data_IF_981925304547
#
_entry.id   IF_981925304547
#
_cell.length_a   1.000
_cell.length_b   1.000
_cell.length_c   1.000
_cell.angle_alpha   90.00
_cell.angle_beta   90.00
_cell.angle_gamma   90.00
#
_symmetry.space_group_name_H-M   'P 1'
#
loop_
_entity.id
_entity.type
_entity.pdbx_description
1 polymer ?
#
# COMPACT_ATOMS: atom_id res chain seq x y z
N UNK A 1 -32.29 -17.99 2.64
CA UNK A 1 -33.19 -19.35 2.91
C UNK A 1 -33.99 -19.74 3.14
N UNK A 2 -35.33 -20.84 2.49
CA UNK A 2 -35.95 -21.01 2.90
C UNK A 2 -36.00 -22.28 3.47
N UNK A 3 -37.09 -22.03 5.31
CA UNK A 3 -36.82 -23.25 5.80
C UNK A 3 -37.75 -24.34 5.02
N UNK A 4 -37.64 -25.54 5.43
CA UNK A 4 -38.02 -26.81 5.56
C UNK A 4 -39.61 -26.93 5.96
N UNK A 5 -40.78 -26.73 5.05
CA UNK A 5 -42.36 -26.26 5.65
C UNK A 5 -42.83 -28.06 5.95
N UNK A 6 -42.00 -29.19 5.61
CA UNK A 6 -42.30 -30.75 5.66
C UNK A 6 -41.19 -31.40 5.82
N UNK A 7 -41.41 -32.69 5.97
CA UNK A 7 -40.21 -33.84 6.51
C UNK A 7 -40.25 -34.20 4.13
N UNK A 8 -39.14 -34.17 3.98
CA UNK A 8 -38.33 -33.84 2.90
C UNK A 8 -37.83 -35.84 2.87
N UNK A 9 -38.42 -36.17 1.98
CA UNK A 9 -37.15 -38.04 1.91
C UNK A 9 -36.24 -37.42 1.30
N UNK A 10 -34.77 -37.79 1.85
CA UNK A 10 -33.66 -37.47 0.90
C UNK A 10 -33.40 -39.19 0.21
N UNK A 11 -33.12 -39.29 -1.03
CA UNK A 11 -32.77 -40.82 -1.60
C UNK A 11 -31.53 -41.02 -1.01
N UNK A 12 -31.14 -42.24 -0.54
CA UNK A 12 -29.97 -42.67 -0.43
C UNK A 12 -29.30 -43.76 -0.91
N UNK A 13 -28.12 -43.31 -1.41
CA UNK A 13 -27.18 -44.84 -2.20
C UNK A 13 -25.84 -45.10 -1.64
N UNK A 14 -25.38 -46.45 -1.42
CA UNK A 14 -23.96 -46.05 -0.65
C UNK A 14 -22.89 -45.89 -1.68
N UNK A 15 -23.04 -45.12 -2.92
CA UNK A 15 -21.97 -45.21 -3.44
C UNK A 15 -20.99 -46.15 -3.91
N UNK A 16 -20.63 -47.03 -3.36
CA UNK A 16 -19.70 -47.74 -3.95
C UNK A 16 -19.36 -48.51 -5.25
N UNK A 17 -20.57 -48.25 -5.83
CA UNK A 17 -20.73 -48.28 -7.29
C UNK A 17 -21.64 -47.24 -8.09
N UNK A 18 -21.04 -46.56 -9.62
CA UNK A 18 -21.83 -45.20 -9.61
C UNK A 18 -21.94 -45.65 -10.95
N UNK A 19 -22.91 -45.43 -12.26
CA UNK A 19 -23.13 -45.41 -13.23
C UNK A 19 -23.18 -44.34 -13.68
N UNK A 20 -22.16 -44.03 -14.49
CA UNK A 20 -21.43 -42.41 -15.49
C UNK A 20 -22.11 -42.47 -16.62
N UNK A 21 -22.66 -41.81 -17.39
CA UNK A 21 -22.84 -41.89 -19.16
C UNK A 21 -21.51 -41.21 -19.38
N UNK A 22 -21.09 -42.06 -20.38
CA UNK A 22 -19.86 -41.84 -21.67
C UNK A 22 -20.04 -40.71 -22.58
N UNK A 23 -19.17 -40.25 -22.75
CA UNK A 23 -18.49 -39.01 -23.38
C UNK A 23 -19.15 -39.54 -24.62
N UNK A 24 -19.27 -38.58 -26.16
CA UNK A 24 -19.00 -39.22 -27.38
C UNK A 24 -17.65 -39.88 -28.01
N UNK A 25 -17.89 -40.84 -28.50
CA UNK A 25 -16.04 -41.21 -29.42
C UNK A 25 -15.32 -42.10 -28.52
N UNK A 26 -15.76 -42.44 -27.16
CA UNK A 26 -14.67 -42.98 -25.98
C UNK A 26 -15.24 -44.40 -25.93
N UNK A 27 -14.00 -44.95 -25.38
CA UNK A 27 -14.07 -46.89 -25.38
C UNK A 27 -13.44 -46.33 -23.80
N UNK A 28 -14.22 -47.35 -22.81
CA UNK A 28 -13.51 -47.36 -21.30
C UNK A 28 -13.60 -49.26 -21.36
N UNK A 29 -12.44 -49.21 -21.18
CA UNK A 29 -12.15 -51.09 -20.46
C UNK A 29 -12.86 -51.67 -19.66
N UNK A 30 -13.16 -52.78 -19.24
CA UNK A 30 -13.04 -53.43 -17.82
C UNK A 30 -11.53 -53.06 -17.22
N UNK A 31 -11.96 -53.07 -15.91
CA UNK A 31 -10.64 -52.47 -15.28
C UNK A 31 -9.74 -51.47 -15.46
N UNK A 32 -9.99 -50.60 -16.74
CA UNK A 32 -9.71 -49.42 -16.46
C UNK A 32 -9.72 -48.26 -15.89
N UNK A 33 -8.92 -47.48 -15.25
CA UNK A 33 -8.71 -45.86 -14.64
C UNK A 33 -9.86 -45.25 -15.56
N UNK A 34 -11.09 -45.00 -14.72
CA UNK A 34 -12.13 -43.89 -15.20
C UNK A 34 -12.30 -42.28 -14.96
N UNK A 35 -11.87 -41.14 -15.45
CA UNK A 35 -12.19 -39.58 -15.59
C UNK A 35 -13.51 -39.40 -15.72
N UNK A 36 -14.00 -38.03 -15.08
CA UNK A 36 -15.04 -37.35 -15.91
C UNK A 36 -14.72 -36.16 -16.84
N UNK A 37 -14.60 -35.80 -18.09
CA UNK A 37 -14.79 -34.23 -18.60
C UNK A 37 -15.43 -33.04 -17.58
N UNK A 38 -14.87 -31.85 -17.97
CA UNK A 38 -16.17 -30.87 -17.45
C UNK A 38 -17.69 -30.77 -18.09
N UNK A 39 -18.19 -31.63 -18.89
CA UNK A 39 -19.15 -31.86 -19.26
C UNK A 39 -20.30 -32.98 -18.46
N UNK A 40 -18.73 -33.64 -17.46
CA UNK A 40 -19.42 -34.62 -16.06
C UNK A 40 -19.42 -36.05 -17.13
N UNK A 41 -19.41 -36.33 -18.31
CA UNK A 41 -19.52 -37.25 -18.81
C UNK A 41 -18.25 -38.45 -18.84
N UNK A 42 -17.90 -39.84 -18.44
CA UNK A 42 -16.87 -40.17 -18.19
C UNK A 42 -16.01 -40.48 -19.50
N UNK A 43 -14.98 -40.40 -19.46
CA UNK A 43 -13.84 -40.53 -20.29
C UNK A 43 -12.88 -41.27 -20.06
N UNK A 44 -11.91 -42.00 -20.65
CA UNK A 44 -10.84 -42.87 -20.30
C UNK A 44 -10.13 -41.74 -19.51
N UNK A 45 -9.47 -42.68 -18.22
CA UNK A 45 -7.97 -42.29 -16.97
C UNK A 45 -7.04 -41.65 -17.61
N UNK A 46 -6.38 -40.90 -17.88
CA UNK A 46 -5.21 -40.22 -17.95
C UNK A 46 -4.78 -38.86 -17.41
N UNK A 47 -3.50 -38.26 -17.62
CA UNK A 47 -3.25 -37.54 -17.20
C UNK A 47 -3.61 -35.76 -17.99
N UNK A 48 -4.55 -35.96 -18.08
CA UNK A 48 -5.57 -34.94 -18.99
C UNK A 48 -5.93 -33.51 -17.99
N UNK A 49 -5.73 -32.81 -18.79
CA UNK A 49 -5.77 -31.15 -17.76
C UNK A 49 -7.52 -30.91 -17.79
N UNK A 50 -7.83 -31.08 -16.29
CA UNK A 50 -8.99 -30.92 -15.72
C UNK A 50 -10.29 -32.11 -15.90
N UNK A 51 -9.56 -33.33 -16.11
CA UNK A 51 -9.85 -34.61 -15.81
C UNK A 51 -10.39 -34.71 -14.17
N UNK A 52 -11.44 -35.32 -13.54
CA UNK A 52 -11.46 -35.53 -11.88
C UNK A 52 -11.54 -36.92 -12.47
N UNK A 53 -10.94 -37.75 -12.00
CA UNK A 53 -10.64 -39.09 -11.61
C UNK A 53 -12.04 -39.81 -10.62
N UNK A 54 -13.16 -40.80 -10.86
CA UNK A 54 -14.37 -40.97 -10.68
C UNK A 54 -13.97 -42.55 -10.39
N UNK A 55 -12.83 -43.36 -10.51
CA UNK A 55 -12.74 -44.95 -9.55
C UNK A 55 -12.02 -45.98 -10.89
N UNK A 56 -12.35 -47.06 -10.71
CA UNK A 56 -11.93 -48.25 -11.59
C UNK A 56 -13.36 -48.90 -12.40
N UNK A 57 -13.37 -48.47 -13.61
CA UNK A 57 -14.23 -49.54 -14.69
C UNK A 57 -14.40 -50.83 -14.51
N UNK A 58 -16.15 -51.27 -13.68
CA UNK A 58 -16.45 -52.26 -13.99
C UNK A 58 -16.84 -53.49 -14.70
N UNK A 59 -17.03 -52.80 -16.15
CA UNK A 59 -17.52 -52.91 -17.37
C UNK A 59 -16.44 -52.72 -18.86
N UNK A 60 -17.05 -52.99 -19.58
CA UNK A 60 -16.51 -52.33 -21.06
C UNK A 60 -18.08 -51.83 -21.54
N UNK A 61 -17.40 -50.54 -21.76
CA UNK A 61 -18.51 -49.62 -22.53
C UNK A 61 -17.92 -48.71 -24.14
N UNK A 62 -18.74 -49.13 -25.05
CA UNK A 62 -18.02 -48.38 -26.04
C UNK A 62 -19.23 -47.56 -27.06
N UNK A 63 -18.66 -46.34 -26.84
CA UNK A 63 -19.92 -45.14 -27.12
C UNK A 63 -18.76 -44.67 -28.35
N UNK A 64 -18.28 -45.33 -29.18
CA UNK A 64 -17.79 -44.72 -30.38
C UNK A 64 -18.21 -44.31 -31.41
N UNK A 65 -19.63 -44.53 -31.50
CA UNK A 65 -20.39 -44.51 -32.71
C UNK A 65 -21.07 -43.46 -32.09
N UNK A 66 -21.99 -43.22 -30.43
CA UNK A 66 -23.12 -42.96 -30.25
C UNK A 66 -22.62 -41.47 -29.83
N UNK A 67 -23.29 -40.79 -29.08
CA UNK A 67 -23.78 -39.04 -28.70
C UNK A 67 -23.44 -39.32 -26.81
N UNK A 68 -23.28 -38.27 -26.34
CA UNK A 68 -22.87 -38.47 -25.07
C UNK A 68 -24.55 -38.46 -24.08
N UNK A 69 -23.82 -39.51 -23.54
CA UNK A 69 -24.54 -40.65 -22.47
C UNK A 69 -25.16 -41.70 -22.80
N UNK A 70 -25.23 -41.47 -24.41
CA UNK A 70 -25.84 -42.90 -25.06
C UNK A 70 -25.57 -44.35 -24.55
N UNK A 71 -24.93 -44.32 -23.76
CA UNK A 71 -24.55 -46.01 -22.72
C UNK A 71 -24.15 -45.48 -21.41
N UNK A 72 -23.99 -45.73 -20.37
CA UNK A 72 -23.05 -45.55 -19.10
C UNK A 72 -21.90 -46.88 -18.99
N UNK A 73 -20.87 -46.56 -18.14
CA UNK A 73 -19.92 -47.40 -17.09
C UNK A 73 -20.15 -47.25 -15.81
N UNK A 74 -20.19 -48.55 -15.51
CA UNK A 74 -20.28 -48.62 -14.19
C UNK A 74 -18.53 -48.59 -13.67
N UNK A 75 -18.87 -47.87 -12.78
CA UNK A 75 -17.36 -47.80 -12.02
C UNK A 75 -17.63 -47.55 -10.65
N UNK A 76 -16.10 -48.56 -9.77
CA UNK A 76 -16.02 -48.75 -8.62
C UNK A 76 -15.22 -47.50 -7.73
N UNK A 77 -15.98 -46.94 -6.54
CA UNK A 77 -15.09 -45.60 -6.15
C UNK A 77 -15.13 -45.78 -5.16
N UNK A 78 -14.36 -47.17 -4.66
CA UNK A 78 -13.63 -47.63 -3.32
C UNK A 78 -13.36 -49.02 -3.33
N UNK A 79 -12.21 -49.28 -2.58
CA UNK A 79 -11.34 -50.23 -2.24
C UNK A 79 -9.94 -50.12 -2.86
N UNK A 80 -9.30 -51.13 -2.27
CA UNK A 80 -7.70 -51.45 -2.68
C UNK A 80 -8.05 -52.11 -3.86
N UNK A 81 -7.22 -51.45 -5.18
CA UNK A 81 -6.81 -52.05 -6.22
C UNK A 81 -5.55 -52.37 -6.83
N UNK A 82 -4.85 -53.47 -7.37
CA UNK A 82 -3.39 -53.83 -7.75
C UNK A 82 -3.33 -52.73 -9.34
N UNK A 83 -2.89 -51.60 -9.51
CA UNK A 83 -2.40 -50.71 -10.24
C UNK A 83 -0.87 -50.90 -10.47
N UNK A 84 -0.57 -50.86 -12.15
CA UNK A 84 0.76 -50.89 -12.49
C UNK A 84 1.25 -49.62 -12.82
N UNK A 85 2.71 -49.39 -12.20
CA UNK A 85 3.46 -48.15 -12.23
C UNK A 85 3.99 -47.54 -13.45
N UNK A 86 4.12 -46.37 -14.32
CA UNK A 86 4.54 -46.20 -15.26
C UNK A 86 6.03 -46.55 -15.22
N UNK A 87 6.38 -45.76 -13.81
CA UNK A 87 7.88 -45.88 -13.64
C UNK A 87 8.08 -47.06 -12.44
N UNK A 88 9.56 -47.34 -11.79
CA UNK A 88 9.88 -48.02 -11.01
C UNK A 88 9.64 -47.85 -9.65
N UNK A 89 8.58 -48.38 -8.88
CA UNK A 89 8.68 -47.82 -7.51
C UNK A 89 9.27 -48.87 -6.71
N UNK A 90 9.58 -48.31 -4.87
CA UNK A 90 10.01 -49.15 -3.83
C UNK A 90 9.23 -49.14 -3.16
N UNK A 91 9.86 -50.14 -1.94
CA UNK A 91 9.09 -50.21 -0.60
C UNK A 91 9.07 -48.94 0.40
N UNK A 92 9.55 -47.98 -0.14
CA UNK A 92 9.59 -46.77 0.68
C UNK A 92 8.64 -45.58 0.15
N UNK A 93 7.74 -45.81 -1.28
CA UNK A 93 6.79 -45.56 -1.35
C UNK A 93 5.37 -45.78 -0.42
N UNK A 94 4.90 -46.27 -0.28
CA UNK A 94 4.07 -47.02 0.53
C UNK A 94 3.41 -45.73 1.42
N UNK A 95 2.29 -45.03 1.13
CA UNK A 95 1.98 -43.74 1.46
C UNK A 95 1.65 -42.78 0.61
N UNK A 96 2.69 -43.02 -0.46
CA UNK A 96 2.76 -42.00 -1.18
C UNK A 96 1.68 -41.68 -1.80
N UNK A 97 1.23 -40.32 -2.38
CA UNK A 97 0.10 -40.41 -3.50
C UNK A 97 0.44 -40.53 -4.81
N UNK A 98 -0.54 -41.19 -5.13
CA UNK A 98 -0.61 -41.77 -6.74
C UNK A 98 -1.49 -41.22 -7.67
N UNK A 99 -0.88 -40.91 -8.41
CA UNK A 99 -1.38 -39.57 -9.91
C UNK A 99 -1.62 -40.76 -11.13
N UNK A 100 -2.51 -40.31 -11.81
CA UNK A 100 -2.90 -41.03 -13.60
C UNK A 100 -1.88 -40.58 -14.14
N UNK A 101 -1.49 -41.45 -14.65
CA UNK A 101 -0.41 -41.31 -16.18
C UNK A 101 -1.07 -41.81 -17.15
N UNK A 102 -2.19 -43.51 -17.33
CA UNK A 102 -3.21 -43.37 -18.53
C UNK A 102 -4.12 -44.28 -17.92
N UNK A 103 -5.00 -44.93 -18.87
CA UNK A 103 -6.52 -45.72 -18.32
C UNK A 103 -5.67 -47.06 -17.79
N UNK A 104 -4.39 -47.28 -17.81
CA UNK A 104 -3.89 -48.99 -17.75
C UNK A 104 -2.96 -48.45 -16.30
N UNK A 105 -2.42 -47.40 -16.65
CA UNK A 105 -1.01 -46.53 -16.05
C UNK A 105 -1.22 -45.58 -14.55
N UNK A 106 -0.63 -45.77 -13.65
CA UNK A 106 -0.66 -44.61 -12.57
C UNK A 106 0.95 -44.58 -12.64
N UNK A 107 0.92 -43.45 -11.47
CA UNK A 107 2.59 -42.58 -10.97
C UNK A 107 2.63 -41.98 -9.94
N UNK A 108 3.88 -41.58 -9.19
CA UNK A 108 3.83 -40.97 -8.26
C UNK A 108 4.34 -39.10 -8.66
N UNK A 109 3.99 -38.66 -7.92
CA UNK A 109 3.88 -37.05 -8.07
C UNK A 109 5.69 -36.56 -9.13
N UNK A 110 5.61 -35.91 -9.93
CA UNK A 110 6.57 -35.52 -11.00
C UNK A 110 6.96 -36.21 -11.74
N UNK A 111 6.16 -37.38 -12.20
CA UNK A 111 6.29 -38.11 -13.49
C UNK A 111 5.09 -37.95 -14.12
N UNK A 112 4.21 -37.20 -13.97
CA UNK A 112 3.02 -36.98 -15.11
C UNK A 112 2.81 -35.11 -14.67
N UNK A 113 1.77 -34.78 -15.10
CA UNK A 113 1.92 -32.88 -16.20
C UNK A 113 0.74 -32.38 -15.21
N UNK A 114 -0.07 -32.98 -15.06
CA UNK A 114 -1.80 -32.64 -14.27
C UNK A 114 -1.66 -33.23 -12.76
N UNK A 115 -0.86 -33.76 -12.67
CA UNK A 115 -1.39 -34.66 -11.40
C UNK A 115 -2.47 -34.43 -10.50
N UNK A 116 -3.21 -35.52 -11.63
CA UNK A 116 -4.65 -36.02 -11.51
C UNK A 116 -4.64 -37.38 -10.27
N UNK A 117 -4.98 -36.49 -8.97
CA UNK A 117 -4.50 -37.58 -7.99
C UNK A 117 -6.13 -38.69 -7.79
N UNK A 118 -5.36 -40.42 -7.59
CA UNK A 118 -6.51 -41.17 -8.29
C UNK A 118 -5.97 -42.20 -6.23
N UNK A 119 -5.37 -42.01 -5.97
CA UNK A 119 -5.06 -42.83 -4.57
C UNK A 119 -3.98 -42.44 -3.89
N UNK A 120 -3.98 -43.80 -2.60
CA UNK A 120 -2.25 -43.76 -1.85
C UNK A 120 -2.00 -45.41 -1.80
N UNK A 121 -0.35 -45.17 -1.95
CA UNK A 121 -0.28 -46.14 -2.11
C UNK A 121 0.01 -47.09 -0.49
N UNK A 122 -1.45 -48.12 -0.39
CA UNK A 122 -1.52 -49.02 0.64
C UNK A 122 -0.80 -49.80 1.08
N UNK A 123 0.06 -51.23 -0.22
CA UNK A 123 0.81 -52.01 0.26
C UNK A 123 2.09 -52.24 -1.33
N UNK A 124 3.21 -52.56 -0.88
CA UNK A 124 4.15 -52.79 -1.98
C UNK A 124 4.28 -54.00 -3.14
N UNK A 125 4.11 -54.33 -3.96
CA UNK A 125 3.87 -55.82 -4.55
C UNK A 125 5.45 -55.76 -4.90
N UNK A 126 5.90 -55.27 -6.42
CA UNK A 126 7.45 -55.36 -6.90
C UNK A 126 7.17 -53.86 -7.77
N UNK A 127 8.56 -53.47 -8.24
CA UNK A 127 8.62 -52.63 -8.75
C UNK A 127 7.98 -52.11 -9.47
N UNK A 128 7.36 -52.58 -10.20
CA UNK A 128 5.99 -52.08 -11.25
C UNK A 128 4.25 -52.09 -10.58
N UNK A 129 4.34 -52.87 -9.76
CA UNK A 129 2.64 -52.72 -8.92
C UNK A 129 3.06 -52.97 -7.48
N UNK A 130 1.57 -52.34 -6.81
CA UNK A 130 1.24 -52.27 -6.03
C UNK A 130 -0.37 -51.45 -5.18
N UNK A 131 -0.89 -52.32 -4.08
CA UNK A 131 -2.47 -51.88 -4.17
C UNK A 131 -2.60 -50.84 -3.60
N UNK A 132 -3.32 -49.94 -4.40
CA UNK A 132 -3.48 -48.80 -4.45
C UNK A 132 -5.53 -48.04 -3.91
N UNK A 133 -5.21 -47.57 -2.27
CA UNK A 133 -6.69 -46.97 -2.05
C UNK A 133 -7.00 -46.05 -2.78
N UNK A 134 -7.99 -46.26 -3.36
CA UNK A 134 -8.66 -45.02 -4.22
C UNK A 134 -9.97 -43.67 -3.59
N UNK A 135 -9.72 -44.46 -2.38
CA UNK A 135 -10.98 -44.04 -1.12
C UNK A 135 -10.43 -42.55 -0.97
N UNK A 136 -9.12 -42.28 -0.77
CA UNK A 136 -9.11 -40.73 -0.68
C UNK A 136 -8.92 -39.83 -1.67
N UNK A 137 -9.00 -40.00 -3.03
CA UNK A 137 -9.23 -39.45 -4.05
C UNK A 137 -10.59 -39.22 -4.08
N UNK A 138 -11.61 -39.91 -3.68
CA UNK A 138 -12.80 -39.39 -3.58
C UNK A 138 -13.39 -38.44 -2.55
N UNK A 139 -12.45 -38.38 -1.70
CA UNK A 139 -12.76 -37.50 0.02
C UNK A 139 -11.85 -36.74 -0.50
N UNK A 140 -11.39 -36.34 -0.95
CA UNK A 140 -10.39 -34.86 -0.83
C UNK A 140 -10.87 -33.49 -0.98
N UNK A 141 -11.28 -32.70 -0.05
CA UNK A 141 -11.25 -31.48 -0.37
C UNK A 141 -9.99 -30.74 -0.46
N UNK A 142 -9.31 -30.11 -1.69
CA UNK A 142 -8.00 -29.32 -1.77
C UNK A 142 -7.45 -28.36 -1.10
N UNK A 143 -7.14 -29.27 -0.04
CA UNK A 143 -6.74 -28.26 1.01
C UNK A 143 -4.93 -28.08 0.39
N UNK A 144 -4.77 -28.31 0.00
CA UNK A 144 -3.14 -28.09 -1.07
C UNK A 144 -3.59 -26.87 -2.37
N UNK A 145 -4.76 -26.66 -3.01
CA UNK A 145 -4.92 -25.14 -3.59
C UNK A 145 -6.17 -24.39 -2.07
N UNK A 146 -6.46 -24.66 -1.20
CA UNK A 146 -6.24 -23.60 -0.52
C UNK A 146 -4.99 -22.97 0.51
N UNK A 147 -4.40 -23.33 0.62
CA UNK A 147 -3.33 -23.49 0.75
C UNK A 147 -2.39 -22.76 0.34
N UNK A 148 -2.30 -22.78 -1.15
CA UNK A 148 -1.76 -22.29 -2.99
C UNK A 148 -2.27 -20.74 -3.12
N UNK A 149 -3.25 -20.55 -2.92
CA UNK A 149 -4.56 -19.49 -3.01
C UNK A 149 -3.72 -17.98 -2.68
N UNK A 150 -2.73 -17.02 -3.09
CA UNK A 150 -2.09 -16.05 -2.83
C UNK A 150 -2.91 -15.14 -2.41
N UNK A 151 -4.40 -15.29 -2.80
CA UNK A 151 -5.43 -13.98 -3.30
C UNK A 151 -6.39 -14.10 -2.32
N UNK A 152 -6.77 -14.90 -1.63
CA UNK A 152 -7.79 -15.10 -0.49
C UNK A 152 -7.57 -15.62 0.67
N UNK A 153 -5.94 -15.98 0.67
CA UNK A 153 -5.61 -16.89 2.46
C UNK A 153 -4.68 -16.04 2.26
N UNK A 154 -3.92 -15.35 2.20
CA UNK A 154 -2.70 -14.50 2.52
C UNK A 154 -2.44 -13.26 2.23
N UNK A 155 -3.00 -12.30 1.43
CA UNK A 155 -3.80 -11.05 1.65
C UNK A 155 -3.44 -10.12 2.66
N UNK A 156 -2.99 -9.08 3.20
CA UNK A 156 -2.93 -8.59 4.36
C UNK A 156 -4.46 -8.36 4.59
N UNK A 157 -4.88 -7.86 3.68
CA UNK A 157 -6.58 -7.05 3.15
C UNK A 157 -7.71 -8.68 3.87
N UNK A 158 -6.86 -9.59 3.90
CA UNK A 158 -7.77 -11.23 4.45
C UNK A 158 -7.01 -11.68 6.34
N UNK A 159 -6.36 -10.84 6.58
CA UNK A 159 -5.34 -10.94 7.77
C UNK A 159 -6.18 -9.54 8.69
N UNK A 160 -7.25 -10.41 9.56
CA UNK A 160 -7.58 -10.01 10.98
C UNK A 160 -6.70 -9.09 11.83
N UNK A 161 -6.76 -7.91 12.36
CA UNK A 161 -5.72 -7.39 13.58
C UNK A 161 -6.38 -7.77 14.96
N UNK A 162 -5.73 -8.05 15.86
CA UNK A 162 -6.06 -7.95 17.21
C UNK A 162 -5.32 -6.97 17.97
N UNK A 163 -6.40 -5.81 18.16
CA UNK A 163 -6.05 -4.51 18.18
C UNK A 163 -5.93 -4.09 19.90
N UNK A 164 -5.43 -5.27 20.56
CA UNK A 164 -5.61 -4.83 22.13
C UNK A 164 -4.98 -3.63 22.73
N UNK A 165 -4.51 -2.88 21.98
CA UNK A 165 -4.14 -1.40 22.71
C UNK A 165 -4.68 -0.14 21.94
N UNK A 166 -5.90 -0.33 21.65
CA UNK A 166 -6.95 0.47 20.73
C UNK A 166 -5.93 1.81 19.87
N UNK A 167 -5.29 1.32 19.22
CA UNK A 167 -4.84 2.30 18.54
C UNK A 167 -5.16 2.05 16.74
N UNK A 168 -6.35 1.94 16.97
CA UNK A 168 -6.80 2.17 15.39
C UNK A 168 -8.17 1.13 15.47
N UNK A 169 -9.40 1.87 14.79
CA UNK A 169 -10.51 1.37 14.31
C UNK A 169 -10.90 0.13 13.02
N UNK A 170 -9.44 0.06 12.26
CA UNK A 170 -9.70 -0.91 11.91
C UNK A 170 -9.68 -2.32 11.90
N UNK A 171 -10.48 -3.02 10.74
CA UNK A 171 -10.34 -4.63 11.66
C UNK A 171 -9.71 -5.87 10.92
N UNK A 172 -9.03 -4.78 10.10
CA UNK A 172 -7.78 -5.81 8.72
C UNK A 172 -6.48 -4.97 8.84
N UNK A 173 -5.81 -5.57 8.35
CA UNK A 173 -3.99 -5.40 8.68
C UNK A 173 -3.51 -4.22 7.50
N UNK A 174 -4.37 -4.34 6.38
CA UNK A 174 -4.44 -3.45 5.28
C UNK A 174 -5.03 -1.80 5.32
N UNK A 175 -6.03 -1.84 6.21
CA UNK A 175 -6.67 -1.04 6.42
C UNK A 175 -6.07 -0.20 7.41
N UNK A 176 -5.46 -0.90 8.32
CA UNK A 176 -4.54 -0.08 9.35
C UNK A 176 -3.24 0.41 8.90
N UNK A 177 -2.43 -0.08 7.79
CA UNK A 177 -1.41 0.35 7.25
C UNK A 177 -1.72 1.52 6.48
N UNK A 178 -2.55 1.44 5.72
CA UNK A 178 -3.19 2.64 5.17
C UNK A 178 -3.55 4.10 5.95
N UNK A 179 -3.75 3.32 7.01
CA UNK A 179 -4.09 5.03 8.29
C UNK A 179 -3.10 5.15 8.48
N UNK A 180 -1.97 4.49 9.28
CA UNK A 180 -0.42 5.43 9.23
C UNK A 180 0.21 5.68 7.99
N UNK A 181 0.01 5.16 7.08
CA UNK A 181 0.99 5.67 5.72
C UNK A 181 0.24 7.38 5.63
N UNK A 182 -1.00 7.29 5.68
CA UNK A 182 -1.87 8.63 5.10
C UNK A 182 -1.15 9.55 6.66
N UNK A 183 -1.34 9.38 7.74
CA UNK A 183 -0.81 10.33 8.50
C UNK A 183 0.32 10.30 8.54
N UNK A 184 1.72 9.55 8.36
CA UNK A 184 2.68 9.72 7.97
C UNK A 184 2.89 11.32 6.78
N UNK A 185 2.25 10.56 5.63
CA UNK A 185 2.15 11.29 4.61
C UNK A 185 1.56 13.04 4.06
N UNK A 186 0.40 13.22 5.55
CA UNK A 186 -0.01 14.13 5.57
C UNK A 186 0.46 15.29 6.67
N UNK A 187 1.34 14.42 7.43
CA UNK A 187 2.10 15.01 8.59
C UNK A 187 2.93 16.55 8.16
N UNK A 188 2.84 17.14 8.44
CA UNK A 188 3.55 18.80 7.82
C UNK A 188 4.79 18.93 8.75
N UNK A 189 5.79 19.48 8.11
CA UNK A 189 7.20 19.48 9.05
C UNK A 189 7.13 21.30 8.83
N UNK A 190 7.88 21.40 9.70
CA UNK A 190 8.41 22.84 10.03
C UNK A 190 10.04 22.90 10.52
N UNK A 191 10.19 23.92 9.72
CA UNK A 191 11.51 24.76 9.33
C UNK A 191 11.45 25.87 10.55
N UNK A 192 12.30 26.24 11.98
CA UNK A 192 12.06 27.22 12.52
C UNK A 192 13.00 27.92 11.88
N UNK A 193 12.45 29.28 11.73
CA UNK A 193 13.34 30.49 11.31
C UNK A 193 13.89 31.29 12.44
N UNK A 194 14.93 31.04 12.55
CA UNK A 194 15.72 31.87 14.06
C UNK A 194 15.07 33.39 14.05
N UNK A 195 15.06 33.86 15.13
CA UNK A 195 15.05 35.85 14.93
C UNK A 195 16.36 36.15 14.53
N UNK A 196 16.49 37.27 12.98
CA UNK A 196 17.02 37.72 12.36
C UNK A 196 17.92 38.23 13.91
N UNK A 197 19.11 38.27 13.64
CA UNK A 197 20.19 39.03 14.31
C UNK A 197 21.04 39.94 13.67
N UNK A 198 21.04 40.37 12.05
CA UNK A 198 21.65 41.28 11.59
C UNK A 198 20.69 42.04 10.34
N UNK A 199 21.46 43.32 9.83
CA UNK A 199 20.72 43.89 8.66
C UNK A 199 21.01 42.94 7.25
N UNK A 200 20.71 43.39 6.43
CA UNK A 200 20.57 42.73 5.68
C UNK A 200 22.40 43.10 5.02
N UNK A 201 23.03 44.58 5.38
CA UNK A 201 24.01 45.17 5.45
C UNK A 201 25.14 44.49 5.92
N UNK A 202 24.77 43.54 7.21
CA UNK A 202 25.66 42.41 7.91
C UNK A 202 25.77 43.35 8.79
N UNK A 203 24.95 44.14 9.63
CA UNK A 203 24.94 45.15 11.02
C UNK A 203 24.22 44.25 11.77
N UNK A 204 24.41 44.13 12.87
CA UNK A 204 24.10 43.68 14.02
C UNK A 204 22.99 44.68 14.86
N UNK A 205 22.07 43.58 15.19
CA UNK A 205 20.59 44.16 15.21
C UNK A 205 20.44 45.21 16.98
N UNK A 206 20.10 46.34 17.05
CA UNK A 206 20.51 46.86 18.37
C UNK A 206 18.64 46.69 18.95
N UNK A 207 18.60 47.12 20.22
CA UNK A 207 17.85 47.71 20.82
C UNK A 207 16.76 48.65 20.14
N UNK A 208 15.67 48.48 20.24
CA UNK A 208 14.89 48.86 19.17
C UNK A 208 14.83 50.09 19.90
N UNK A 209 14.70 51.52 19.12
CA UNK A 209 14.82 53.15 18.93
C UNK A 209 13.95 53.87 18.45
N UNK A 210 13.03 54.16 18.98
CA UNK A 210 11.51 55.00 18.22
C UNK A 210 12.16 56.29 18.00
N UNK A 211 12.27 56.36 16.46
CA UNK A 211 13.09 57.14 15.88
C UNK A 211 12.40 57.42 14.67
N UNK A 212 12.68 58.66 13.51
CA UNK A 212 12.28 58.33 11.85
C UNK A 212 13.42 58.02 11.34
N UNK A 213 13.95 56.12 11.41
CA UNK A 213 14.97 55.81 11.23
C UNK A 213 14.47 54.27 10.51
N UNK A 214 15.26 53.85 9.19
CA UNK A 214 14.72 52.71 8.19
C UNK A 214 15.29 51.82 9.30
N UNK A 215 16.00 52.01 10.28
CA UNK A 215 16.41 50.69 11.19
C UNK A 215 15.57 49.99 12.20
N UNK A 216 15.72 48.67 12.15
CA UNK A 216 15.00 47.76 13.48
C UNK A 216 15.55 47.50 14.33
N UNK A 217 14.74 47.78 15.04
CA UNK A 217 15.69 46.71 16.69
C UNK A 217 15.08 45.91 17.41
N UNK A 218 15.64 45.04 18.16
CA UNK A 218 14.90 44.12 18.86
C UNK A 218 14.14 44.93 20.20
N UNK A 219 12.60 44.51 19.67
CA UNK A 219 11.53 45.15 20.60
C UNK A 219 11.36 44.42 21.70
N UNK A 220 11.80 44.73 23.19
CA UNK A 220 11.29 44.32 24.38
C UNK A 220 10.09 44.90 25.13
N UNK A 221 8.58 44.41 24.96
CA UNK A 221 7.78 45.28 25.73
C UNK A 221 7.61 43.76 26.82
N UNK A 222 6.44 44.32 27.81
CA UNK A 222 6.57 43.79 28.87
C UNK A 222 6.11 42.63 28.67
N UNK A 223 5.26 42.15 27.61
CA UNK A 223 4.53 41.02 26.77
C UNK A 223 4.70 40.79 25.74
N UNK A 224 5.97 41.32 24.93
CA UNK A 224 5.92 41.16 23.13
C UNK A 224 7.08 41.38 22.97
N UNK A 225 8.24 40.14 22.72
CA UNK A 225 9.66 39.87 22.05
C UNK A 225 9.54 40.01 20.89
N UNK A 226 10.65 41.04 20.20
CA UNK A 226 10.13 40.75 18.66
C UNK A 226 11.23 41.40 17.88
N UNK A 227 11.19 41.79 16.52
CA UNK A 227 11.90 42.71 15.99
C UNK A 227 10.60 43.81 15.68
N UNK A 228 10.85 45.04 15.59
CA UNK A 228 10.21 46.31 15.30
C UNK A 228 10.92 47.31 14.32
N UNK A 229 9.90 47.68 13.33
CA UNK A 229 9.70 48.62 12.24
C UNK A 229 9.21 49.91 12.49
N UNK A 230 10.14 51.19 12.49
CA UNK A 230 9.57 52.23 12.59
C UNK A 230 8.21 52.20 11.83
N UNK A 231 7.43 53.44 11.48
CA UNK A 231 6.76 54.03 10.11
C UNK A 231 7.39 54.48 9.50
N UNK A 232 8.23 53.71 8.66
CA UNK A 232 9.07 54.40 7.46
C UNK A 232 8.59 54.08 5.91
N UNK A 233 9.15 54.83 5.09
CA UNK A 233 8.47 54.73 3.45
C UNK A 233 9.76 53.28 3.38
N UNK A 234 10.45 53.21 3.52
CA UNK A 234 11.94 52.20 3.03
C UNK A 234 12.28 51.30 4.32
N UNK A 235 11.55 50.69 4.95
CA UNK A 235 11.99 49.85 6.26
C UNK A 235 13.59 49.03 5.68
N UNK A 236 14.76 48.94 6.54
CA UNK A 236 15.82 47.92 6.50
C UNK A 236 15.69 46.72 6.86
N UNK A 237 15.95 45.63 5.63
CA UNK A 237 15.93 44.23 5.88
C UNK A 237 16.57 44.00 6.86
N UNK A 238 16.06 42.24 7.23
CA UNK A 238 16.74 41.47 8.75
C UNK A 238 17.26 40.20 7.95
N UNK A 239 18.42 39.75 8.10
CA UNK A 239 18.70 38.52 7.79
C UNK A 239 18.66 37.42 8.17
N UNK A 240 18.50 35.75 8.47
CA UNK A 240 18.53 34.92 8.65
C UNK A 240 18.59 33.76 8.18
N UNK A 241 18.48 32.24 8.37
CA UNK A 241 19.11 31.36 7.69
C UNK A 241 18.53 29.65 8.79
N UNK A 242 17.83 28.94 7.79
CA UNK A 242 17.59 28.01 8.28
C UNK A 242 18.10 26.69 7.15
N UNK A 243 18.42 25.48 8.25
CA UNK A 243 18.72 24.15 7.47
C UNK A 243 17.33 23.33 6.80
N UNK A 244 17.37 22.85 5.50
CA UNK A 244 16.68 22.28 5.13
C UNK A 244 16.96 20.97 5.89
N UNK A 245 15.75 20.48 6.23
CA UNK A 245 15.60 19.06 6.79
C UNK A 245 15.89 17.73 5.84
N UNK A 246 16.30 16.94 6.10
CA UNK A 246 15.88 14.95 5.00
C UNK A 246 14.80 15.18 4.42
N UNK A 247 13.26 15.01 5.60
CA UNK A 247 12.32 14.74 5.27
C UNK A 247 11.39 15.76 4.29
N UNK A 248 12.31 16.86 3.89
CA UNK A 248 11.64 17.94 3.17
C UNK A 248 10.99 17.45 1.65
N UNK A 249 9.90 17.55 1.26
CA UNK A 249 9.37 17.26 -0.05
C UNK A 249 9.47 18.28 -0.76
N UNK A 250 10.55 18.27 -2.03
CA UNK A 250 10.73 19.48 -2.50
C UNK A 250 9.87 19.43 -4.17
N UNK A 251 9.32 18.25 -3.69
CA UNK A 251 8.04 18.03 -4.93
C UNK A 251 6.46 18.72 -4.97
N UNK A 252 6.40 19.33 -3.44
CA UNK A 252 5.25 19.96 -3.14
C UNK A 252 5.45 21.97 -2.84
N UNK A 253 4.58 22.57 -2.78
CA UNK A 253 4.88 23.79 -2.57
C UNK A 253 5.24 23.68 -0.41
N UNK A 254 6.30 24.77 -0.50
CA UNK A 254 6.42 25.07 0.94
C UNK A 254 5.54 26.32 1.43
N UNK A 255 5.27 26.86 2.84
CA UNK A 255 4.43 28.21 2.80
C UNK A 255 5.89 28.74 3.99
N UNK A 256 5.99 29.41 3.79
CA UNK A 256 6.58 30.52 4.73
C UNK A 256 5.63 31.32 5.68
N UNK A 257 5.34 31.18 7.10
CA UNK A 257 4.39 31.98 7.96
C UNK A 257 5.33 32.94 8.83
N UNK A 258 4.61 34.31 9.07
CA UNK A 258 5.11 34.87 9.59
C UNK A 258 3.76 35.61 10.67
N UNK A 259 3.99 35.69 12.38
CA UNK A 259 2.86 36.36 13.11
C UNK A 259 3.71 37.69 13.57
N UNK A 260 3.31 38.93 13.37
CA UNK A 260 3.94 39.81 13.37
C UNK A 260 1.97 41.01 13.81
N UNK A 261 2.80 41.87 14.42
CA UNK A 261 1.49 42.99 15.05
C UNK A 261 1.65 44.07 14.52
N UNK A 262 0.80 45.15 14.38
CA UNK A 262 0.80 46.45 14.23
C UNK A 262 0.94 47.56 15.11
N UNK A 263 0.99 48.92 15.93
CA UNK A 263 0.50 49.38 16.83
C UNK A 263 0.20 50.32 16.79
N UNK A 264 -0.54 50.36 15.65
CA UNK A 264 -2.00 50.98 15.58
C UNK A 264 -2.66 50.31 14.95
N UNK A 265 -3.77 51.20 14.41
CA UNK A 265 -4.95 50.10 13.90
C UNK A 265 -5.46 51.31 12.43
N UNK A 266 -4.87 51.53 11.64
CA UNK A 266 -5.08 52.40 10.70
C UNK A 266 -5.26 51.46 8.93
N UNK A 267 -6.58 51.88 8.47
CA UNK A 267 -6.62 50.92 6.86
C UNK A 267 -5.93 50.86 5.89
N UNK A 268 -5.60 52.11 6.12
CA UNK A 268 -4.19 52.12 4.97
C UNK A 268 -3.51 51.40 5.49
N UNK A 269 -2.55 51.22 6.43
CA UNK A 269 -1.52 50.20 6.63
C UNK A 269 -1.80 49.59 7.10
N UNK A 270 -2.27 48.28 5.58
CA UNK A 270 -2.20 47.32 5.52
C UNK A 270 -1.18 46.51 5.02
N UNK A 271 0.13 46.72 5.89
CA UNK A 271 1.68 46.32 5.83
C UNK A 271 1.43 44.37 5.10
N UNK A 272 2.44 44.58 4.47
CA UNK A 272 2.79 43.14 3.67
C UNK A 272 4.34 42.92 4.48
N UNK A 273 5.22 41.75 4.17
CA UNK A 273 6.19 41.75 4.50
C UNK A 273 6.61 41.21 3.20
N UNK A 274 7.77 42.06 2.56
CA UNK A 274 8.69 41.53 1.70
C UNK A 274 10.13 40.52 1.94
N UNK A 275 9.69 39.43 1.23
CA UNK A 275 11.16 38.19 1.49
C UNK A 275 11.56 38.47 0.35
N UNK A 276 13.29 38.11 0.36
CA UNK A 276 14.12 37.81 -0.72
C UNK A 276 14.26 36.53 -0.15
N UNK A 277 14.68 34.87 -0.44
CA UNK A 277 15.01 34.13 -0.24
C UNK A 277 15.60 32.82 -1.29
N UNK A 278 17.11 32.86 -1.05
CA UNK A 278 17.71 31.98 -1.36
C UNK A 278 18.16 30.92 -0.72
N UNK A 279 19.00 29.50 -1.81
CA UNK A 279 19.72 28.24 -1.55
C UNK A 279 20.71 28.72 -1.27
N UNK A 280 21.49 27.82 -0.32
CA UNK A 280 22.92 27.45 -0.40
C UNK A 280 23.63 25.96 -0.49
N UNK A 281 23.41 25.53 -1.74
CA UNK A 281 23.44 24.37 -1.59
C UNK A 281 24.66 23.68 -2.37
N UNK A 282 25.25 22.54 -1.26
CA UNK A 282 26.43 22.22 -1.46
C UNK A 282 26.72 21.47 -3.23
N UNK A 283 27.87 22.51 -3.70
CA UNK A 283 28.54 22.30 -5.30
C UNK A 283 27.95 23.45 -5.88
N UNK A 284 27.37 24.51 -5.23
CA UNK A 284 26.94 25.87 -5.88
C UNK A 284 27.81 26.75 -5.73
N UNK A 285 27.47 27.77 -6.25
CA UNK A 285 28.05 29.38 -5.43
C UNK A 285 27.02 29.90 -5.09
N UNK A 286 27.37 30.51 -3.72
CA UNK A 286 26.59 30.90 -2.64
C UNK A 286 25.76 32.02 -2.94
N UNK A 287 26.09 32.81 -4.18
CA UNK A 287 25.95 34.09 -4.95
C UNK A 287 25.48 34.30 -6.43
N UNK A 288 25.09 32.95 -6.33
CA UNK A 288 24.70 32.83 -7.80
C UNK A 288 23.47 32.80 -7.98
N UNK A 289 22.48 32.19 -6.88
CA UNK A 289 20.90 31.54 -7.05
C UNK A 289 20.11 32.66 -6.91
N UNK A 290 19.07 32.56 -7.54
CA UNK A 290 18.01 33.69 -8.27
C UNK A 290 17.23 33.64 -6.88
N UNK A 291 16.55 34.68 -6.71
CA UNK A 291 15.46 34.93 -5.23
C UNK A 291 14.10 34.45 -5.65
N UNK A 292 13.79 33.78 -4.52
CA UNK A 292 12.80 33.07 -5.02
C UNK A 292 11.80 33.14 -3.84
N UNK A 293 11.82 34.24 -3.62
CA UNK A 293 11.41 35.23 -2.43
C UNK A 293 9.80 35.55 -3.49
N UNK A 294 9.10 36.56 -2.20
CA UNK A 294 8.16 37.61 -2.61
C UNK A 294 7.69 38.45 -1.49
N UNK A 295 6.49 39.12 -1.83
CA UNK A 295 5.43 39.78 -0.79
C UNK A 295 4.35 38.59 -0.28
N UNK A 296 4.41 38.61 1.46
CA UNK A 296 3.06 37.96 1.53
C UNK A 296 1.51 38.74 1.46
N UNK A 297 0.58 37.54 2.05
CA UNK A 297 -0.51 38.33 2.24
C UNK A 297 -0.82 39.54 2.77
N UNK A 298 -1.01 40.64 2.46
CA UNK A 298 -1.58 41.74 3.49
C UNK A 298 -2.49 42.01 4.82
N UNK A 299 -1.45 42.12 6.15
CA UNK A 299 -2.07 42.69 7.44
C UNK A 299 -3.65 43.11 7.09
N UNK A 300 -4.27 42.81 7.55
CA UNK A 300 -5.64 43.54 7.91
C UNK A 300 -5.08 45.04 8.91
N UNK A 301 -5.42 46.09 7.96
CA UNK A 301 -4.63 47.49 8.33
C UNK A 301 -5.49 47.74 9.64
N UNK A 302 -6.76 47.69 9.35
CA UNK A 302 -7.82 48.62 10.59
C UNK A 302 -7.70 47.23 11.92
N UNK A 303 -7.54 46.55 12.03
CA UNK A 303 -7.74 45.57 12.99
C UNK A 303 -6.29 46.71 14.26
N UNK A 304 -7.37 45.92 15.61
CA UNK A 304 -6.82 46.38 16.46
C UNK A 304 -5.60 46.59 16.98
N UNK A 305 -5.08 47.85 17.19
CA UNK A 305 -3.56 47.73 17.64
C UNK A 305 -3.48 46.47 18.31
N UNK A 306 -2.16 46.34 18.18
CA UNK A 306 -1.51 45.01 18.80
C UNK A 306 -2.24 43.48 18.91
N UNK A 307 -2.76 43.30 18.01
CA UNK A 307 -3.55 41.97 17.48
C UNK A 307 -2.18 41.63 16.69
N UNK A 308 -2.32 40.55 16.89
CA UNK A 308 -1.36 39.83 16.18
C UNK A 308 -1.97 38.74 15.21
N UNK A 309 -1.29 39.31 13.79
CA UNK A 309 -2.21 38.83 12.37
C UNK A 309 -1.03 37.77 12.06
N UNK A 310 -1.57 36.94 11.42
CA UNK A 310 -0.92 35.58 10.22
C UNK A 310 -0.78 35.93 8.87
N UNK A 311 0.36 36.56 8.92
CA UNK A 311 0.95 36.43 7.03
C UNK A 311 1.55 34.95 6.56
N UNK A 312 1.25 34.83 5.24
CA UNK A 312 1.68 33.94 4.66
C UNK A 312 2.30 33.98 3.16
N UNK A 313 3.23 33.11 2.77
CA UNK A 313 4.10 33.09 1.46
C UNK A 313 4.08 31.89 0.60
N UNK A 314 3.62 31.14 -0.16
CA UNK A 314 4.19 30.31 -0.96
C UNK A 314 5.20 30.35 -1.57
N UNK A 315 6.10 29.30 -0.94
CA UNK A 315 7.58 29.12 -1.58
C UNK A 315 7.37 27.95 -2.88
N UNK A 316 7.83 28.15 -3.76
CA UNK A 316 7.39 27.64 -4.95
C UNK A 316 8.11 26.21 -5.37
N UNK A 317 7.66 24.97 -4.90
CA UNK A 317 8.40 23.81 -5.26
C UNK A 317 9.59 23.82 -6.31
N UNK A 318 9.06 24.42 -7.63
CA UNK A 318 10.20 24.85 -8.72
C UNK A 318 11.57 25.33 -8.01
N UNK A 319 11.94 25.83 -6.74
CA UNK A 319 12.78 26.75 -6.41
C UNK A 319 13.57 26.19 -4.89
N UNK A 320 13.18 25.02 -4.36
CA UNK A 320 13.23 24.17 -3.05
C UNK A 320 14.13 23.79 -3.50
N UNK A 321 15.31 23.80 -2.93
CA UNK A 321 16.61 22.83 -2.90
C UNK A 321 16.13 21.64 -1.74
N UNK A 322 17.33 20.48 -2.12
CA UNK A 322 16.86 19.33 -0.98
C UNK A 322 17.86 19.27 -0.25
N UNK A 323 18.09 18.85 0.74
CA UNK A 323 18.93 18.61 1.94
C UNK A 323 20.62 17.67 1.07
N UNK A 324 21.24 18.33 1.53
CA UNK A 324 22.15 19.41 1.90
C UNK A 324 22.04 20.53 1.43
N UNK A 325 20.77 21.36 1.92
CA UNK A 325 20.88 22.91 1.82
C UNK A 325 20.41 23.76 3.10
N UNK A 326 20.18 24.96 2.79
CA UNK A 326 20.22 26.04 3.77
C UNK A 326 19.53 27.34 2.95
N UNK A 327 18.01 27.53 3.32
CA UNK A 327 17.44 28.65 3.01
C UNK A 327 17.98 29.88 3.54
N UNK A 328 18.03 30.72 2.99
CA UNK A 328 19.01 32.13 3.20
C UNK A 328 17.32 33.08 3.17
N UNK A 329 16.98 34.14 3.95
CA UNK A 329 15.98 34.87 4.18
C UNK A 329 16.40 36.20 4.68
N UNK A 330 15.95 37.35 3.73
CA UNK A 330 15.77 38.88 4.22
C UNK A 330 14.39 38.72 4.51
N UNK A 331 14.02 39.73 5.58
CA UNK A 331 12.67 40.13 5.78
C UNK A 331 12.66 41.76 6.18
N UNK A 332 11.85 42.37 5.33
CA UNK A 332 11.39 43.29 5.92
C UNK A 332 9.81 43.75 5.89
N UNK A 333 9.30 44.76 6.02
CA UNK A 333 7.78 45.26 5.87
C UNK A 333 7.96 45.76 4.95
N UNK A 334 6.89 45.91 3.67
CA UNK A 334 7.22 46.03 2.44
C UNK A 334 7.18 47.86 2.92
N UNK A 335 8.05 48.17 1.43
CA UNK A 335 7.94 49.66 1.16
C UNK A 335 6.84 50.64 1.43
N UNK A 336 6.48 51.46 2.03
CA UNK A 336 5.16 52.35 1.48
C UNK A 336 4.05 52.05 2.11
N UNK A 337 3.94 50.83 2.70
CA UNK A 337 2.80 50.45 3.07
C UNK A 337 2.71 50.15 4.75
N UNK A 338 3.57 50.92 5.75
CA UNK A 338 3.66 51.05 6.97
C UNK A 338 2.93 52.28 7.18
N UNK A 339 3.24 53.09 6.43
CA UNK A 339 1.58 54.81 6.68
C UNK A 339 2.51 55.24 8.18
N UNK A 340 1.38 55.13 9.26
CA UNK A 340 1.61 55.82 10.16
C UNK A 340 1.76 54.78 11.40
N UNK A 341 1.56 53.70 10.92
CA UNK A 341 2.04 52.41 12.36
C UNK A 341 3.40 51.68 12.24
N UNK A 342 3.93 51.27 13.10
CA UNK A 342 5.20 50.21 13.26
C UNK A 342 4.75 48.72 13.39
N UNK A 343 5.43 48.03 12.49
CA UNK A 343 4.99 46.33 12.75
C UNK A 343 5.99 46.24 13.50
N UNK A 344 5.95 44.85 14.47
CA UNK A 344 6.64 44.23 15.49
C UNK A 344 6.35 42.82 14.72
N UNK A 345 7.40 42.08 14.20
CA UNK A 345 7.50 40.81 13.85
C UNK A 345 7.97 39.56 15.22
N UNK A 346 7.27 38.73 15.28
CA UNK A 346 6.97 37.72 17.23
C UNK A 346 7.74 36.57 16.67
N UNK A 347 7.58 35.71 15.28
CA UNK A 347 8.04 34.65 15.02
C UNK A 347 7.82 34.70 13.37
N UNK A 348 8.66 33.35 12.46
CA UNK A 348 8.30 33.16 11.43
C UNK A 348 8.64 31.71 12.01
N UNK A 349 8.19 30.80 10.74
CA UNK A 349 9.05 29.78 10.59
C UNK A 349 7.97 29.04 9.19
N UNK A 350 8.90 28.22 8.62
CA UNK A 350 8.09 27.61 6.96
C UNK A 350 7.79 25.90 7.16
N UNK A 351 6.45 26.08 6.93
CA UNK A 351 5.94 24.62 6.64
C UNK A 351 5.91 24.37 5.75
N UNK A 352 6.13 22.74 5.64
CA UNK A 352 6.64 21.81 4.54
C UNK A 352 5.86 20.43 4.42
N UNK A 353 5.77 20.34 3.46
CA UNK A 353 5.19 18.42 3.52
C UNK A 353 6.49 17.70 3.46
N UNK A 354 6.40 16.44 4.48
CA UNK A 354 7.05 15.26 4.89
C UNK A 354 7.21 14.51 3.84
N UNK A 355 8.04 13.41 3.31
CA UNK A 355 8.62 12.66 2.37
C UNK A 355 8.85 11.35 3.13
N UNK A 356 8.50 10.24 3.11
CA UNK A 356 9.32 8.93 3.30
C UNK A 356 10.41 9.12 3.01
N UNK A 357 11.66 8.87 4.28
CA UNK A 357 12.84 8.43 4.39
C UNK A 357 12.94 6.67 3.98
N UNK A 358 13.15 6.50 2.69
CA UNK A 358 13.59 5.01 1.82
C UNK A 358 14.92 5.10 2.38
N UNK A 359 15.48 5.06 3.37
CA UNK A 359 16.80 4.70 3.76
C UNK A 359 18.17 5.86 3.34
#
# INVERSE_FOLDING_TARGET
>A
MTDLTADKKIEYREGVELSIPVDDGDKIYAGANVCVNAAGYAIKGGDISGAIFMGVSREYADNTNGNDGDINVLVMRRGLFKMEFATAISQANVGDNVFLADDNLVDVAGNVTYDIFCGIIAAYMDTTHAWVDIEPAIKQADVASHIADPTAAHAASAISIADAGLFTAQTQMEAAIQEIYQSLLTAKGIIPIPMPVITEAGVALAAFVNADDPLPGFCVTAKGLGIRWNNHATPTPVGTKAMVPPDMDVAANAVLHILAAKTGATIGDATKFTISAYNNVVGALYDADADFGGDTDAMTGDATAKTVQHVTLTLSLANLAAYPAVIELTIQPKDGTLGTDDVIMLAAWIEYQKKLLTS
#
